data_IF_984100152841
#
_entry.id   IF_984100152841
#
_cell.length_a   1.000
_cell.length_b   1.000
_cell.length_c   1.000
_cell.angle_alpha   90.00
_cell.angle_beta   90.00
_cell.angle_gamma   90.00
#
_symmetry.space_group_name_H-M   'P 1'
#
loop_
_entity.id
_entity.type
_entity.pdbx_description
1 polymer ?
#
# COMPACT_ATOMS: atom_id res chain seq x y z
N UNK A 1 -18.55 -15.83 -3.95
CA UNK A 1 -18.45 -14.42 -3.40
C UNK A 1 -18.30 -14.15 -1.96
N UNK A 2 -19.24 -14.60 -1.21
CA UNK A 2 -19.09 -14.40 0.09
C UNK A 2 -17.57 -14.75 0.98
N UNK A 3 -17.49 -16.08 1.01
CA UNK A 3 -15.61 -16.60 1.30
C UNK A 3 -15.19 -15.99 1.13
N UNK A 4 -14.59 -14.96 0.06
CA UNK A 4 -13.54 -13.95 -0.46
C UNK A 4 -13.81 -12.53 0.37
N UNK A 5 -15.20 -12.15 0.56
CA UNK A 5 -15.17 -11.19 1.63
C UNK A 5 -14.65 -11.37 3.06
N UNK A 6 -15.18 -12.49 3.58
CA UNK A 6 -15.47 -12.53 4.69
C UNK A 6 -13.78 -13.39 5.12
N UNK A 7 -13.13 -13.90 3.99
CA UNK A 7 -11.38 -13.81 4.13
C UNK A 7 -10.58 -12.71 4.09
N UNK A 8 -11.21 -11.43 3.21
CA UNK A 8 -10.89 -10.15 2.95
C UNK A 8 -10.99 -9.27 4.15
N UNK A 9 -12.03 -9.54 4.56
CA UNK A 9 -12.59 -8.83 6.21
C UNK A 9 -11.84 -9.27 7.00
N UNK A 10 -11.48 -10.64 7.54
CA UNK A 10 -10.44 -11.11 8.51
C UNK A 10 -9.15 -11.15 8.09
N UNK A 11 -8.30 -10.54 7.19
CA UNK A 11 -7.18 -10.30 6.72
C UNK A 11 -6.62 -9.37 7.58
N UNK A 12 -5.23 -8.96 8.36
CA UNK A 12 -4.83 -8.37 9.09
C UNK A 12 -3.45 -8.08 8.40
N UNK A 13 -2.80 -9.10 7.33
CA UNK A 13 -1.78 -8.70 7.07
C UNK A 13 -2.12 -8.84 5.39
N UNK A 14 -0.99 -8.29 4.34
CA UNK A 14 -1.58 -8.49 3.15
C UNK A 14 -0.12 -8.24 2.65
N UNK A 15 0.55 -9.51 2.16
CA UNK A 15 1.56 -9.78 1.65
C UNK A 15 1.87 -9.63 0.22
N UNK A 16 2.02 -8.55 -0.55
CA UNK A 16 2.05 -8.26 -1.93
C UNK A 16 3.56 -8.29 -2.41
N UNK A 17 4.31 -8.23 -1.63
CA UNK A 17 5.34 -8.11 -1.90
C UNK A 17 6.08 -8.72 -2.99
N UNK A 18 6.80 -8.29 -4.44
CA UNK A 18 7.85 -9.20 -5.28
C UNK A 18 9.10 -9.49 -5.07
N UNK A 19 9.01 -10.70 -4.06
CA UNK A 19 10.76 -11.37 -4.11
C UNK A 19 11.21 -11.97 -5.53
N UNK A 20 10.36 -11.89 -6.51
CA UNK A 20 10.63 -12.39 -7.99
C UNK A 20 11.59 -11.82 -8.72
N UNK A 21 12.54 -12.09 -9.43
CA UNK A 21 13.44 -11.62 -10.18
C UNK A 21 12.89 -11.32 -11.96
N UNK A 22 11.87 -10.57 -11.52
CA UNK A 22 10.52 -10.24 -12.54
C UNK A 22 9.82 -8.88 -12.08
N UNK A 23 8.75 -8.38 -12.94
CA UNK A 23 8.41 -7.07 -13.08
C UNK A 23 7.78 -6.43 -11.91
N UNK A 24 6.95 -7.70 -11.35
CA UNK A 24 6.10 -6.92 -10.59
C UNK A 24 4.41 -6.67 -10.76
N UNK A 25 4.38 -5.85 -10.00
CA UNK A 25 3.09 -5.15 -10.07
C UNK A 25 3.38 -4.01 -10.79
N UNK A 26 2.65 -3.40 -11.59
CA UNK A 26 3.01 -2.20 -12.39
C UNK A 26 1.44 -1.74 -11.54
N UNK A 27 1.42 -0.29 -12.39
CA UNK A 27 0.79 1.05 -11.69
C UNK A 27 -1.08 0.71 -11.77
N UNK A 28 -1.29 -0.04 -12.78
CA UNK A 28 -2.61 -0.85 -12.84
C UNK A 28 -2.82 -1.85 -11.52
N UNK A 29 -2.02 -2.75 -11.82
CA UNK A 29 -2.46 -3.87 -10.27
C UNK A 29 -2.67 -2.74 -9.01
N UNK A 30 -1.68 -2.22 -8.48
CA UNK A 30 -2.04 -1.53 -7.28
C UNK A 30 -3.07 -0.37 -7.82
N UNK A 31 -3.78 0.09 -8.88
CA UNK A 31 -5.07 0.81 -8.74
C UNK A 31 -6.26 -0.45 -8.39
N UNK A 32 -6.25 -1.44 -8.79
CA UNK A 32 -7.21 -2.42 -8.45
C UNK A 32 -6.87 -2.66 -6.72
N UNK A 33 -5.76 -3.13 -6.70
CA UNK A 33 -5.53 -2.84 -5.03
C UNK A 33 -5.87 -1.74 -4.23
N UNK A 34 -5.66 -0.46 -4.74
CA UNK A 34 -6.45 0.23 -3.56
C UNK A 34 -7.94 0.45 -4.08
N UNK A 35 -9.04 0.09 -5.34
CA UNK A 35 -10.26 0.08 -5.02
C UNK A 35 -10.32 -1.46 -4.00
N UNK A 36 -9.97 -2.50 -3.83
CA UNK A 36 -9.87 -3.48 -2.97
C UNK A 36 -9.60 -3.27 -1.63
N UNK A 37 -8.91 -1.86 -0.90
CA UNK A 37 -8.45 -1.58 0.30
C UNK A 37 -9.85 -1.69 0.65
N UNK A 38 -10.52 -0.95 1.10
CA UNK A 38 -11.41 -0.82 1.77
C UNK A 38 -12.38 -2.07 2.10
N UNK A 39 -12.13 -3.73 1.35
CA UNK A 39 -13.01 -4.89 1.80
C UNK A 39 -12.16 -5.86 3.07
N UNK A 40 -10.80 -4.92 3.20
CA UNK A 40 -9.55 -5.58 4.30
C UNK A 40 -9.76 -4.20 5.63
N UNK A 41 -11.22 -4.58 6.23
CA UNK A 41 -11.39 -3.91 6.83
C UNK A 41 -10.73 -3.21 8.21
N UNK A 42 -9.75 -5.38 8.46
CA UNK A 42 -8.98 -5.36 9.81
C UNK A 42 -7.53 -5.13 9.32
N UNK A 43 -6.88 -5.01 8.03
CA UNK A 43 -5.79 -4.64 7.43
C UNK A 43 -5.15 -3.56 8.15
N UNK A 44 -3.82 -4.33 9.18
CA UNK A 44 -3.06 -3.59 9.67
C UNK A 44 -1.71 -3.29 9.32
N UNK A 45 -1.30 -4.25 8.10
CA UNK A 45 0.07 -4.32 7.58
C UNK A 45 -0.45 -4.46 6.32
N UNK A 46 0.52 -3.85 5.11
CA UNK A 46 0.53 -4.36 3.59
C UNK A 46 2.21 -3.93 3.15
N UNK A 47 2.66 -4.52 2.67
CA UNK A 47 3.75 -4.95 2.26
C UNK A 47 3.77 -4.63 0.43
N UNK A 48 4.32 -4.26 -0.37
CA UNK A 48 4.18 -4.08 -1.50
C UNK A 48 6.08 -3.49 -1.80
N UNK A 49 6.95 -3.83 -1.31
CA UNK A 49 8.30 -3.91 -2.07
C UNK A 49 8.31 -5.01 -3.03
N UNK A 50 9.44 -4.37 -3.85
CA UNK A 50 10.30 -5.19 -4.87
C UNK A 50 9.05 -5.30 -6.08
N UNK A 51 8.51 -3.98 -6.00
CA UNK A 51 7.72 -3.55 -7.50
C UNK A 51 8.79 -2.71 -8.38
N UNK A 52 9.25 -2.92 -8.98
CA UNK A 52 10.56 -2.00 -9.64
C UNK A 52 9.77 -0.96 -10.94
N UNK A 53 8.46 -1.43 -10.83
CA UNK A 53 7.62 -0.90 -12.38
C UNK A 53 6.64 0.00 -11.56
N UNK A 54 6.60 0.35 -10.07
CA UNK A 54 5.66 1.01 -9.81
C UNK A 54 6.32 2.11 -10.19
N UNK A 55 5.17 3.50 -10.30
CA UNK A 55 6.13 4.64 -10.70
C UNK A 55 5.09 5.74 -9.46
N UNK A 56 5.38 7.00 -9.40
CA UNK A 56 4.65 7.96 -8.86
C UNK A 56 2.93 8.26 -9.22
N UNK A 57 2.85 7.69 -10.68
CA UNK A 57 1.25 7.49 -10.81
C UNK A 57 0.43 6.49 -9.83
N UNK A 58 1.09 5.60 -9.83
CA UNK A 58 0.77 4.46 -8.96
C UNK A 58 0.52 4.93 -7.20
N UNK A 59 1.71 5.47 -7.17
CA UNK A 59 1.62 5.70 -5.60
C UNK A 59 0.66 7.14 -5.61
N UNK A 60 0.46 7.86 -5.91
CA UNK A 60 -0.76 9.14 -5.84
C UNK A 60 -2.25 8.14 -5.63
N UNK A 61 -2.58 7.49 -6.45
CA UNK A 61 -3.78 6.81 -5.84
C UNK A 61 -3.53 5.79 -4.44
N UNK A 62 -2.78 5.48 -4.27
CA UNK A 62 -2.16 4.47 -2.86
C UNK A 62 -2.40 5.84 -1.69
N UNK A 63 -2.07 7.23 -2.05
CA UNK A 63 -1.96 8.24 -1.16
C UNK A 63 -3.13 8.53 -0.75
N UNK A 64 -3.83 9.13 -2.05
CA UNK A 64 -5.51 9.35 -1.97
C UNK A 64 -6.28 8.66 -1.04
N UNK A 65 -6.15 7.08 -1.00
CA UNK A 65 -6.83 6.28 0.05
C UNK A 65 -6.18 6.17 1.39
N UNK A 66 -4.82 5.96 1.61
CA UNK A 66 -4.87 6.82 3.12
C UNK A 66 -5.87 7.24 4.20
N UNK A 67 -6.57 7.99 3.98
CA UNK A 67 -7.26 9.01 5.21
C UNK A 67 -8.43 7.78 5.19
N UNK A 68 -8.93 6.85 4.46
CA UNK A 68 -9.95 6.02 4.67
C UNK A 68 -9.53 4.62 5.47
N UNK A 69 -8.11 4.69 5.41
CA UNK A 69 -7.72 3.14 6.24
C UNK A 69 -7.52 3.60 7.81
N UNK A 70 -8.58 4.02 8.52
CA UNK A 70 -7.91 3.61 9.45
C UNK A 70 -6.85 2.48 10.69
N UNK A 71 -7.62 1.40 10.07
CA UNK A 71 -6.84 0.15 10.68
C UNK A 71 -5.46 0.29 10.34
N UNK A 72 -5.04 0.77 9.00
CA UNK A 72 -3.75 0.19 8.31
C UNK A 72 -2.94 0.90 9.09
N UNK A 73 -1.80 0.37 10.07
CA UNK A 73 -0.93 0.79 11.10
C UNK A 73 0.57 0.89 10.09
N UNK A 74 0.44 -0.19 9.01
CA UNK A 74 1.99 -0.59 8.59
C UNK A 74 2.47 -0.48 7.44
N UNK A 75 3.05 0.22 6.29
CA UNK A 75 3.32 -0.18 5.46
C UNK A 75 4.59 -0.38 4.80
N UNK A 76 5.14 -1.30 3.59
CA UNK A 76 6.35 -1.30 3.05
C UNK A 76 6.19 -1.30 1.87
N UNK A 77 6.51 0.42 0.97
CA UNK A 77 6.82 0.50 -0.10
C UNK A 77 8.11 0.27 -0.86
N UNK A 78 8.32 0.34 -2.24
CA UNK A 78 9.77 0.19 -3.19
C UNK A 78 10.47 1.19 -2.56
N UNK A 79 11.63 0.84 -2.53
CA UNK A 79 12.51 2.13 -2.35
C UNK A 79 12.51 3.29 -3.24
N UNK A 80 12.77 2.88 -4.99
CA UNK A 80 13.13 3.79 -5.71
C UNK A 80 11.92 4.98 -5.70
N UNK A 81 10.86 4.73 -5.08
CA UNK A 81 9.91 5.74 -4.83
C UNK A 81 10.10 6.58 -3.46
N UNK A 82 11.16 6.46 -2.92
CA UNK A 82 11.12 7.15 -1.30
C UNK A 82 11.15 8.54 -1.96
N UNK A 83 12.05 8.94 -2.15
CA UNK A 83 12.44 10.37 -2.77
C UNK A 83 12.12 11.14 -3.94
N UNK A 84 10.88 10.66 -4.08
CA UNK A 84 10.04 11.26 -5.56
C UNK A 84 8.90 11.96 -4.55
N UNK A 85 8.47 13.38 -5.82
CA UNK A 85 7.47 14.33 -5.53
C UNK A 85 6.28 13.26 -4.38
N UNK A 86 5.86 12.23 -5.07
CA UNK A 86 4.88 11.52 -4.41
C UNK A 86 4.76 10.46 -3.65
N UNK A 87 6.40 10.47 -3.62
CA UNK A 87 7.20 9.61 -2.15
C UNK A 87 6.84 10.61 -0.99
N UNK A 88 7.15 12.03 -0.93
CA UNK A 88 7.04 12.98 0.03
C UNK A 88 5.88 13.00 0.20
N UNK A 89 4.70 12.99 -0.60
CA UNK A 89 3.40 13.36 -0.40
C UNK A 89 2.88 12.69 0.42
N UNK A 90 3.20 10.85 -0.30
CA UNK A 90 2.76 9.97 0.74
C UNK A 90 3.55 9.74 1.89
N UNK A 91 4.08 10.14 2.58
CA UNK A 91 4.78 10.62 4.19
C UNK A 91 3.78 11.45 4.68
N UNK A 92 3.84 12.38 4.09
CA UNK A 92 2.90 13.81 4.66
C UNK A 92 1.44 13.56 5.06
N UNK A 93 0.69 12.63 3.57
CA UNK A 93 -0.68 11.86 4.13
C UNK A 93 -0.61 10.89 5.20
N UNK A 94 0.30 9.97 5.20
CA UNK A 94 0.99 8.92 6.73
C UNK A 94 0.60 10.00 7.67
N UNK A 95 1.67 10.33 7.86
CA UNK A 95 1.55 11.63 9.08
C UNK A 95 -0.03 12.12 9.54
N UNK A 96 -0.40 13.27 8.64
CA UNK A 96 -1.82 13.16 8.72
C UNK A 96 -2.93 12.58 8.95
N UNK A 97 -3.26 11.49 8.67
CA UNK A 97 -3.65 10.47 9.08
C UNK A 97 -3.67 9.67 10.44
N UNK A 98 -2.46 10.40 11.34
CA UNK A 98 -2.22 9.99 12.88
C UNK A 98 -1.41 8.63 12.95
N UNK A 99 -0.96 8.21 11.72
CA UNK A 99 -0.14 7.08 11.45
C UNK A 99 1.49 7.12 11.81
N UNK A 100 2.21 6.28 12.34
CA UNK A 100 3.45 6.57 12.96
C UNK A 100 4.42 6.53 11.58
N UNK A 101 5.32 7.46 12.02
CA UNK A 101 6.10 7.70 10.80
C UNK A 101 7.12 6.47 10.62
N UNK A 102 7.90 6.02 11.41
CA UNK A 102 8.68 4.43 11.30
C UNK A 102 7.68 3.63 10.90
N UNK A 103 6.45 3.42 10.86
CA UNK A 103 5.84 2.26 10.52
C UNK A 103 5.62 2.13 8.48
N UNK A 104 5.50 3.76 8.36
CA UNK A 104 6.29 3.99 6.32
C UNK A 104 7.30 3.22 6.14
N UNK A 105 7.87 2.08 5.68
CA UNK A 105 8.94 1.77 5.25
C UNK A 105 9.22 1.51 3.99
N UNK A 106 10.39 2.23 3.19
CA UNK A 106 11.23 1.86 2.26
C UNK A 106 11.85 0.66 1.58
N UNK A 107 11.58 -0.08 1.52
CA UNK A 107 12.10 -1.14 1.22
C UNK A 107 12.75 -2.00 -0.62
#
# INVERSE_FOLDING_TARGET
EEFFMEAAGSATWLWFENSAANDGWGDEELRQFVRALPFFSKCQAVRLWGHHTLTEDGLLELTAAIPDQSNLGRMLLPKHLESTEQGQAMKDAWAKAGKMPGALMWC
#
